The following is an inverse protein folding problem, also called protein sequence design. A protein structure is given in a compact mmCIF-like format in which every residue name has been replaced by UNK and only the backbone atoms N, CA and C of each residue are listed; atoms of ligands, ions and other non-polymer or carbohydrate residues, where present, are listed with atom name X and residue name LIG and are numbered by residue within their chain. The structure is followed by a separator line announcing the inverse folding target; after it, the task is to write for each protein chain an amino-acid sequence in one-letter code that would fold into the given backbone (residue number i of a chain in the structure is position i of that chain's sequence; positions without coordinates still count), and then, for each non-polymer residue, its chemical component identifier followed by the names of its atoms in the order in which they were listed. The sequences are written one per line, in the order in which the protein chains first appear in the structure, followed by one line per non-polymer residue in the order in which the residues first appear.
data_IF_654764810099
#
_entry.id   IF_654764810099
#
_cell.length_a   1.000
_cell.length_b   1.000
_cell.length_c   1.000
_cell.angle_alpha   90.00
_cell.angle_beta   90.00
_cell.angle_gamma   90.00
#
_symmetry.space_group_name_H-M   'P 1'
#
loop_
_entity.id
_entity.type
_entity.pdbx_description
1 polymer ?
#
# COMPACT_ATOMS: atom_id res chain seq x y z
N UNK A 1 -10.32 -1.41 -9.65
CA UNK A 1 -10.88 -0.16 -10.55
C UNK A 1 -10.66 -0.77 -12.06
N UNK A 2 -11.81 -0.84 -13.09
CA UNK A 2 -11.28 -1.00 -14.33
C UNK A 2 -12.83 0.20 -15.03
N UNK A 3 -11.51 0.83 -15.96
CA UNK A 3 -12.06 1.86 -16.99
C UNK A 3 -12.71 0.93 -18.38
N UNK A 4 -13.78 1.62 -18.37
CA UNK A 4 -14.59 1.16 -19.74
C UNK A 4 -15.15 1.73 -20.86
N UNK A 5 -14.62 2.06 -21.94
CA UNK A 5 -14.69 2.44 -23.17
C UNK A 5 -15.62 2.35 -24.05
N UNK A 6 -16.71 2.84 -24.40
CA UNK A 6 -18.37 2.44 -24.76
C UNK A 6 -19.15 3.54 -25.38
N UNK A 7 -19.08 3.47 -26.73
CA UNK A 7 -20.02 4.57 -27.45
C UNK A 7 -19.71 5.63 -26.63
N UNK A 8 -18.18 6.38 -27.18
CA UNK A 8 -17.81 7.60 -26.43
C UNK A 8 -18.42 8.03 -25.34
N UNK A 9 -18.65 7.18 -24.30
CA UNK A 9 -19.05 6.92 -22.84
C UNK A 9 -17.79 6.44 -22.42
N UNK A 10 -16.92 7.00 -20.84
CA UNK A 10 -16.18 6.24 -20.69
C UNK A 10 -16.61 5.96 -18.63
N UNK A 11 -16.95 4.64 -18.32
CA UNK A 11 -17.41 4.46 -17.01
C UNK A 11 -16.23 3.60 -16.00
N UNK A 12 -16.70 4.20 -15.10
CA UNK A 12 -15.59 3.51 -13.90
C UNK A 12 -16.12 2.29 -13.21
N UNK A 13 -15.73 1.39 -13.42
CA UNK A 13 -16.32 0.06 -12.49
C UNK A 13 -15.69 0.12 -11.18
N UNK A 14 -16.03 0.24 -10.14
CA UNK A 14 -15.16 -0.36 -8.87
C UNK A 14 -15.79 -1.39 -7.59
N UNK A 15 -15.09 -2.13 -7.47
CA UNK A 15 -15.67 -3.41 -6.75
C UNK A 15 -16.24 -2.86 -5.10
N UNK A 16 -17.09 -2.99 -4.74
CA UNK A 16 -18.02 -2.76 -3.71
C UNK A 16 -17.43 -3.81 -2.43
N UNK A 17 -16.59 -3.24 -1.55
CA UNK A 17 -15.85 -4.45 -0.74
C UNK A 17 -16.95 -4.57 0.69
N UNK A 18 -17.20 -5.09 1.61
CA UNK A 18 -17.60 -5.37 2.86
C UNK A 18 -16.92 -4.69 3.92
N UNK A 19 -16.05 -3.51 4.02
CA UNK A 19 -15.15 -2.69 4.76
C UNK A 19 -16.04 -1.28 4.92
N UNK A 20 -15.91 -0.72 6.26
CA UNK A 20 -16.00 0.45 6.15
C UNK A 20 -14.75 1.18 7.71
N UNK A 21 -14.35 2.20 7.48
CA UNK A 21 -13.21 3.16 7.79
C UNK A 21 -12.63 2.79 9.57
N UNK A 22 -13.62 2.15 10.41
CA UNK A 22 -13.44 1.65 11.51
C UNK A 22 -12.98 0.12 11.19
N UNK A 23 -12.77 -0.27 10.39
CA UNK A 23 -12.25 -1.92 10.20
C UNK A 23 -11.07 -2.37 9.75
N UNK A 24 -10.25 -0.85 9.96
CA UNK A 24 -8.62 -0.90 9.89
C UNK A 24 -8.22 -2.02 10.77
N UNK A 25 -7.25 -3.01 10.62
CA UNK A 25 -6.67 -3.85 11.61
C UNK A 25 -4.88 -3.93 11.03
N UNK A 26 -4.36 -3.57 10.32
CA UNK A 26 -2.89 -2.66 9.83
C UNK A 26 -2.97 -2.05 8.79
N UNK A 27 -1.73 -1.19 9.16
CA UNK A 27 -1.44 -0.21 8.47
C UNK A 27 -2.24 1.68 9.78
N UNK A 28 -2.01 2.30 9.06
CA UNK A 28 -2.53 3.68 9.28
C UNK A 28 -3.58 4.37 8.37
N UNK A 29 -4.38 4.81 9.08
CA UNK A 29 -5.71 6.07 8.08
C UNK A 29 -5.86 7.47 8.33
N UNK A 30 -4.89 7.66 9.59
CA UNK A 30 -4.76 8.70 10.46
C UNK A 30 -3.23 9.66 10.21
N UNK A 31 -2.49 9.36 9.24
CA UNK A 31 -1.46 9.82 8.97
C UNK A 31 -0.40 9.16 10.42
N UNK A 32 -0.53 8.03 10.17
CA UNK A 32 0.37 7.54 11.63
C UNK A 32 -0.37 7.77 12.81
N UNK A 33 -1.14 8.62 13.41
CA UNK A 33 -1.25 8.67 14.81
C UNK A 33 -1.81 7.58 15.28
N UNK A 34 -2.03 6.74 14.64
CA UNK A 34 -2.53 4.99 15.39
C UNK A 34 -2.27 4.28 14.07
N UNK A 35 -1.30 3.60 14.99
CA UNK A 35 -0.58 2.08 13.83
C UNK A 35 -1.44 1.05 14.41
N UNK A 36 -2.08 0.41 13.37
CA UNK A 36 -2.54 -1.04 13.28
C UNK A 36 -1.69 -2.35 13.52
N UNK A 37 -1.42 -2.85 14.30
CA UNK A 37 -1.17 -4.22 13.56
C UNK A 37 -1.56 -5.93 14.42
N UNK A 38 -3.38 -5.33 14.08
CA UNK A 38 -4.38 -5.57 15.66
C UNK A 38 -4.50 -7.48 15.34
N UNK A 39 -4.10 -7.95 14.12
CA UNK A 39 -4.46 -9.65 13.86
C UNK A 39 -3.53 -10.04 13.56
N UNK A 40 -3.04 -11.33 14.30
CA UNK A 40 -1.48 -11.58 14.51
C UNK A 40 -1.42 -12.65 12.88
N UNK A 41 -2.43 -13.02 12.68
CA UNK A 41 -2.65 -13.57 10.98
C UNK A 41 -2.58 -13.20 10.02
N UNK A 42 -3.11 -11.69 10.03
CA UNK A 42 -3.14 -10.91 9.02
C UNK A 42 -1.67 -10.25 9.04
N UNK A 43 -0.98 -10.04 10.04
CA UNK A 43 0.30 -9.82 10.17
C UNK A 43 1.06 -10.50 9.66
N UNK A 44 0.74 -11.41 9.49
CA UNK A 44 2.23 -12.74 8.96
C UNK A 44 1.15 -12.58 7.45
N UNK A 45 0.51 -12.53 7.00
CA UNK A 45 0.17 -12.44 5.79
C UNK A 45 0.43 -11.14 5.06
N UNK A 46 0.65 -9.97 5.73
CA UNK A 46 1.30 -9.08 5.11
C UNK A 46 2.84 -8.84 5.11
N UNK A 47 3.60 -9.78 6.04
CA UNK A 47 4.25 -9.67 5.99
C UNK A 47 5.27 -11.09 4.63
N UNK A 48 4.06 -11.54 4.70
CA UNK A 48 4.34 -12.87 3.67
C UNK A 48 4.10 -12.12 2.01
N UNK A 49 3.53 -11.22 2.18
CA UNK A 49 2.83 -10.51 1.02
C UNK A 49 4.08 -9.74 0.34
N UNK A 50 5.31 -9.09 1.50
CA UNK A 50 6.01 -7.92 1.70
C UNK A 50 7.66 -8.63 1.02
N UNK A 51 7.46 -9.95 1.29
CA UNK A 51 8.91 -11.20 1.52
C UNK A 51 8.98 -10.79 0.21
N UNK A 52 8.54 -11.49 -1.36
CA UNK A 52 8.73 -11.16 -2.57
C UNK A 52 9.18 -10.08 -3.16
N UNK A 53 8.88 -8.86 -2.50
CA UNK A 53 9.45 -8.06 -2.86
C UNK A 53 10.76 -6.85 -2.23
N UNK A 54 11.25 -7.98 -1.23
CA UNK A 54 12.21 -7.71 -0.58
C UNK A 54 12.00 -6.54 0.05
N UNK A 55 10.71 -6.08 0.72
CA UNK A 55 10.46 -5.43 1.94
C UNK A 55 10.64 -5.72 2.93
N UNK A 56 11.47 -5.06 3.73
CA UNK A 56 11.57 -5.19 5.45
C UNK A 56 10.77 -4.73 6.06
N UNK A 57 10.34 -5.26 7.56
CA UNK A 57 9.97 -4.54 8.77
C UNK A 57 10.68 -3.51 9.20
N UNK A 58 9.79 -2.95 9.64
CA UNK A 58 10.63 -1.67 10.20
C UNK A 58 9.29 -1.60 12.22
N UNK A 59 9.79 -0.68 12.85
CA UNK A 59 9.05 0.02 13.78
C UNK A 59 7.87 1.41 13.18
N UNK A 60 6.80 1.88 13.63
CA UNK A 60 5.99 2.37 13.00
C UNK A 60 5.69 2.47 15.00
N UNK A 61 5.67 3.71 15.58
CA UNK A 61 5.58 3.78 16.91
C UNK A 61 5.99 2.56 17.68
N UNK A 62 4.82 1.75 18.66
CA UNK A 62 5.49 0.41 19.00
C UNK A 62 4.51 -0.45 18.79
N UNK A 63 4.95 -0.65 17.56
CA UNK A 63 4.37 -1.87 16.36
C UNK A 63 5.30 -2.09 15.32
N UNK A 64 5.65 -3.23 14.85
CA UNK A 64 6.14 -3.63 13.48
C UNK A 64 5.37 -4.12 12.46
N UNK A 65 5.99 -3.04 11.41
CA UNK A 65 5.04 -3.42 10.43
C UNK A 65 5.82 -3.39 8.90
N UNK A 66 5.64 -4.56 8.01
CA UNK A 66 6.06 -4.35 6.67
C UNK A 66 5.12 -3.53 5.53
N UNK A 67 6.16 -3.66 4.89
CA UNK A 67 5.47 -2.09 3.68
C UNK A 67 5.31 -1.02 4.16
N UNK A 68 4.54 0.35 3.64
CA UNK A 68 4.51 1.60 4.02
C UNK A 68 3.14 1.37 4.63
N UNK A 69 3.39 2.64 5.77
CA UNK A 69 1.99 2.54 6.88
C UNK A 69 1.01 2.69 6.66
N UNK A 70 0.56 3.29 5.11
CA UNK A 70 -0.85 3.21 4.27
C UNK A 70 -1.20 2.38 3.29
N UNK A 71 -0.17 0.87 3.62
CA UNK A 71 -0.37 -0.39 2.87
C UNK A 71 -1.45 -0.94 4.09
N UNK A 72 -3.31 -0.72 4.15
CA UNK A 72 -3.59 -1.17 4.49
C UNK A 72 -4.75 -2.22 4.47
N UNK A 73 -4.58 -2.58 5.38
CA UNK A 73 -5.51 -4.27 5.76
C UNK A 73 -6.93 -4.18 6.46
N UNK A 74 -8.04 -4.40 6.17
CA UNK A 74 -9.45 -4.23 6.79
C UNK A 74 -9.44 -5.64 6.89
N UNK A 75 -10.57 -5.93 8.32
CA UNK A 75 -11.57 -7.50 8.76
C UNK A 75 -12.89 -6.75 7.87
N UNK A 76 -12.95 -7.55 6.80
CA UNK A 76 -14.77 -7.25 6.77
C UNK A 76 -15.93 -7.74 7.24
N UNK A 77 -17.24 -7.49 7.23
CA UNK A 77 -18.45 -8.17 7.79
C UNK A 77 -18.54 -9.65 7.53
N UNK A 78 -17.80 -10.19 5.95
CA UNK A 78 -18.05 -11.46 5.74
C UNK A 78 -16.47 -11.97 6.05
N UNK A 79 -15.83 -11.68 7.10
CA UNK A 79 -14.55 -12.70 7.97
C UNK A 79 -13.64 -12.69 6.77
N UNK A 80 -13.66 -12.18 5.87
CA UNK A 80 -12.78 -11.63 4.97
C UNK A 80 -11.80 -10.83 5.21
N UNK A 81 -9.89 -10.95 5.20
CA UNK A 81 -9.14 -9.92 4.92
C UNK A 81 -9.15 -9.17 3.61
N UNK A 82 -9.27 -8.13 3.74
CA UNK A 82 -9.01 -7.15 2.18
C UNK A 82 -8.17 -6.03 2.41
N UNK A 83 -6.72 -6.35 1.42
CA UNK A 83 -5.75 -5.40 1.46
C UNK A 83 -6.12 -4.81 0.20
N UNK A 84 -5.71 -3.27 0.60
CA UNK A 84 -6.17 -2.50 -0.63
C UNK A 84 -4.60 -0.85 -0.08
N UNK A 85 -4.42 -0.41 -1.62
CA UNK A 85 -3.40 0.73 -1.28
C UNK A 85 -2.13 0.03 -1.75
N UNK A 86 -1.79 -0.62 -2.85
CA UNK A 86 -0.29 -1.23 -3.06
C UNK A 86 0.47 -0.27 -4.09
N UNK A 87 0.20 1.06 -4.11
CA UNK A 87 0.89 1.94 -4.89
C UNK A 87 2.65 2.17 -4.49
N UNK A 88 2.58 1.83 -3.05
CA UNK A 88 3.99 2.08 -2.63
C UNK A 88 4.60 1.11 -2.42
N UNK A 89 4.21 -0.23 -2.93
CA UNK A 89 5.14 -1.88 -2.83
C UNK A 89 6.05 -1.63 -3.57
N UNK A 90 5.84 -1.00 -4.99
CA UNK A 90 7.21 -0.89 -5.78
C UNK A 90 8.45 -1.01 -5.21
N UNK A 91 9.46 -1.70 -5.66
CA UNK A 91 10.69 -0.60 -5.06
C UNK A 91 11.38 0.51 -5.81
N UNK A 92 11.81 1.61 -5.49
CA UNK A 92 12.60 2.54 -6.61
C UNK A 92 12.76 2.12 -7.95
N UNK A 93 12.57 2.42 -8.78
CA UNK A 93 13.55 2.55 -9.87
C UNK A 93 15.08 2.88 -9.37
N UNK A 94 15.83 1.71 -10.67
CA UNK A 94 17.12 2.03 -10.51
C UNK A 94 17.19 3.14 -11.36
N UNK A 95 18.78 3.42 -10.97
CA UNK A 95 18.96 5.39 -11.23
C UNK A 95 19.31 4.57 -13.25
N UNK A 96 19.35 5.52 -13.97
CA UNK A 96 19.52 4.98 -15.58
C UNK A 96 21.32 4.81 -15.84
N UNK A 97 21.31 3.98 -16.26
CA UNK A 97 23.04 3.56 -17.09
C UNK A 97 23.83 4.29 -17.45
N UNK A 98 22.54 5.56 -18.53
CA UNK A 98 23.23 6.64 -18.47
C UNK A 98 23.51 7.86 -18.02
N UNK A 99 24.89 8.26 -17.89
CA UNK A 99 25.22 9.72 -17.16
C UNK A 99 24.50 11.06 -17.23
N UNK A 100 23.78 10.95 -18.65
CA UNK A 100 23.12 12.14 -19.01
C UNK A 100 22.05 12.65 -18.16
N UNK A 101 21.17 11.12 -18.03
CA UNK A 101 19.84 11.24 -17.60
C UNK A 101 20.27 10.58 -15.90
N UNK A 102 21.37 10.36 -15.45
CA UNK A 102 21.51 10.32 -14.11
C UNK A 102 21.70 11.73 -13.35
N UNK A 103 21.91 12.61 -14.22
CA UNK A 103 22.23 14.24 -13.42
C UNK A 103 21.15 14.68 -13.69
N UNK A 104 20.15 14.87 -14.50
CA UNK A 104 19.07 15.56 -14.48
C UNK A 104 17.84 15.19 -13.66
N UNK A 105 18.01 13.91 -12.73
CA UNK A 105 17.26 13.60 -11.53
C UNK A 105 17.25 14.43 -10.27
N UNK A 106 18.44 15.20 -10.55
CA UNK A 106 18.82 15.86 -9.35
C UNK A 106 18.10 17.17 -9.09
N UNK A 107 17.16 17.20 -8.21
CA UNK A 107 16.80 18.50 -7.80
C UNK A 107 17.49 19.62 -7.76
N UNK A 108 17.75 20.63 -8.59
CA UNK A 108 18.41 21.74 -8.19
C UNK A 108 17.58 22.90 -7.31
N UNK A 109 18.67 22.49 -6.47
CA UNK A 109 18.52 23.58 -5.08
C UNK A 109 18.50 25.01 -5.50
N UNK A 110 17.82 25.41 -5.89
CA UNK A 110 17.78 27.51 -6.02
C UNK A 110 18.08 27.80 -4.77
#
# INVERSE_FOLDING_TARGET
MCVIDHCDYRIAAVALLPISSDMLKYGSGDGGLTVHADIPELNEAMTAACTPLAICGHKAKDKTIHGPGDFEAHRGTDGRNYVYDFARLLPPESPSEDPETRTSGACSTS
#
